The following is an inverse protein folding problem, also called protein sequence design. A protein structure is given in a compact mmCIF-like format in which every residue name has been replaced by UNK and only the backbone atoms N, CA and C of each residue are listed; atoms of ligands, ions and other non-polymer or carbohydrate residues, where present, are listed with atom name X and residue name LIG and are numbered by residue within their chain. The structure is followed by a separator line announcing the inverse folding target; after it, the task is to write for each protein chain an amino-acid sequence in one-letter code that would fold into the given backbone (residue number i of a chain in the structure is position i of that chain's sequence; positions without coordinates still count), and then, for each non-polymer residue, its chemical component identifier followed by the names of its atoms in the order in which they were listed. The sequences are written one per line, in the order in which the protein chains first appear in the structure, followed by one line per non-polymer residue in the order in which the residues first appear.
data_IF_348692759414
#
_entry.id   IF_348692759414
#
_cell.length_a   1.000
_cell.length_b   1.000
_cell.length_c   1.000
_cell.angle_alpha   90.00
_cell.angle_beta   90.00
_cell.angle_gamma   90.00
#
_symmetry.space_group_name_H-M   'P 1'
#
loop_
_entity.id
_entity.type
_entity.pdbx_description
1 polymer ?
#
# COMPACT_ATOMS: atom_id res chain seq x y z
N UNK A 1 33.17 1.81 10.78
CA UNK A 1 31.74 1.80 10.85
C UNK A 1 31.16 3.32 11.24
N UNK A 2 30.18 3.93 10.32
CA UNK A 2 29.42 5.02 11.31
C UNK A 2 28.57 4.70 11.97
N UNK A 3 28.33 6.04 12.86
CA UNK A 3 27.33 6.39 13.93
C UNK A 3 25.92 5.68 13.50
N UNK A 4 25.88 5.80 12.17
CA UNK A 4 24.12 5.51 11.75
C UNK A 4 24.07 3.83 11.99
N UNK A 5 24.99 3.37 11.24
CA UNK A 5 25.30 2.09 11.25
C UNK A 5 25.36 1.29 12.20
N UNK A 6 26.42 2.12 13.20
CA UNK A 6 26.22 1.00 14.45
C UNK A 6 24.95 1.03 15.02
N UNK A 7 23.94 2.09 15.58
CA UNK A 7 22.64 2.47 15.75
C UNK A 7 22.01 1.72 15.29
N UNK A 8 21.85 1.12 14.24
CA UNK A 8 21.03 0.49 13.44
C UNK A 8 20.95 -1.00 13.68
N UNK A 9 22.60 -1.05 13.57
CA UNK A 9 22.86 -2.78 13.91
C UNK A 9 22.55 -3.14 15.48
N UNK A 10 22.41 -2.06 16.60
CA UNK A 10 21.80 -2.26 17.70
C UNK A 10 20.33 -1.82 17.82
N UNK A 11 19.81 -1.59 17.09
CA UNK A 11 18.43 -2.08 17.18
C UNK A 11 17.92 -3.31 16.55
N UNK A 12 19.21 -3.45 15.50
CA UNK A 12 18.19 -4.70 14.87
C UNK A 12 18.80 -5.79 16.11
N UNK A 13 19.83 -6.03 16.59
CA UNK A 13 20.35 -7.24 17.91
C UNK A 13 19.15 -6.76 18.66
N UNK A 14 18.27 -5.39 19.35
CA UNK A 14 17.04 -5.38 20.13
C UNK A 14 15.95 -6.26 19.62
N UNK A 15 15.76 -5.98 18.20
CA UNK A 15 14.63 -6.79 17.21
C UNK A 15 14.88 -8.02 17.58
N UNK A 16 16.17 -9.02 17.37
CA UNK A 16 16.76 -9.81 17.87
C UNK A 16 15.94 -10.61 18.63
N UNK A 17 15.57 -10.53 19.85
CA UNK A 17 14.65 -10.43 21.27
C UNK A 17 13.48 -11.19 20.98
N UNK A 18 12.91 -10.40 19.81
CA UNK A 18 12.11 -10.99 19.40
C UNK A 18 11.80 -13.09 19.31
N UNK A 19 12.76 -13.06 18.84
CA UNK A 19 13.17 -14.63 18.46
C UNK A 19 13.15 -15.19 19.78
N UNK A 20 13.03 -15.20 20.80
CA UNK A 20 13.06 -15.72 22.12
C UNK A 20 11.56 -16.05 22.28
N UNK A 21 10.35 -15.00 21.84
CA UNK A 21 9.03 -15.07 22.06
C UNK A 21 8.34 -16.78 21.82
N UNK A 22 8.89 -17.85 21.18
CA UNK A 22 8.25 -18.74 20.62
C UNK A 22 8.50 -20.02 22.29
N UNK A 23 9.74 -19.62 22.76
CA UNK A 23 10.15 -20.34 23.99
C UNK A 23 9.07 -19.60 25.16
N UNK A 24 9.44 -18.31 25.03
CA UNK A 24 8.42 -17.38 26.14
C UNK A 24 7.34 -17.49 26.08
N UNK A 25 6.13 -18.16 25.36
CA UNK A 25 4.42 -17.96 24.93
C UNK A 25 4.24 -17.08 26.02
N UNK A 26 3.64 -16.92 26.58
CA UNK A 26 2.38 -16.14 26.95
C UNK A 26 3.48 -14.81 27.83
N UNK A 27 4.68 -14.74 28.07
CA UNK A 27 5.56 -14.03 28.28
C UNK A 27 6.46 -13.63 26.99
N UNK A 28 6.10 -13.09 25.68
CA UNK A 28 6.98 -13.09 24.59
C UNK A 28 6.97 -11.42 24.82
N UNK A 29 6.05 -10.79 24.91
CA UNK A 29 6.49 -9.41 25.80
C UNK A 29 7.64 -8.88 26.71
N UNK A 30 7.91 -9.69 27.36
CA UNK A 30 8.63 -9.24 28.56
C UNK A 30 10.22 -8.92 28.41
N UNK A 31 10.97 -8.82 27.37
CA UNK A 31 12.57 -8.93 26.97
C UNK A 31 12.50 -7.86 26.83
N UNK A 32 11.59 -6.86 25.95
CA UNK A 32 11.21 -5.65 25.12
C UNK A 32 10.60 -4.75 26.02
N UNK A 33 9.89 -5.09 27.32
CA UNK A 33 9.33 -4.66 28.33
C UNK A 33 10.70 -4.54 29.23
N UNK A 34 11.56 -4.87 29.43
CA UNK A 34 12.90 -4.86 30.48
C UNK A 34 13.39 -3.67 29.54
N UNK A 35 14.08 -4.25 28.08
CA UNK A 35 14.21 -3.30 26.99
C UNK A 35 14.14 -2.00 27.60
N UNK A 36 12.51 -1.42 27.59
CA UNK A 36 11.94 -0.30 28.02
C UNK A 36 12.36 0.55 28.95
N UNK A 37 12.38 -0.22 30.26
CA UNK A 37 12.68 0.42 31.70
C UNK A 37 13.71 0.33 31.43
N UNK A 38 14.88 -0.22 31.10
CA UNK A 38 16.48 -0.67 31.57
C UNK A 38 16.86 0.97 30.45
N UNK A 39 15.99 1.19 29.39
CA UNK A 39 16.77 2.36 28.41
C UNK A 39 15.57 3.67 29.01
N UNK A 40 14.99 3.55 29.85
CA UNK A 40 14.07 4.61 30.09
C UNK A 40 15.33 4.78 31.40
N UNK A 41 16.14 4.38 31.61
CA UNK A 41 16.90 4.59 33.36
C UNK A 41 18.31 5.27 32.76
N UNK A 42 18.68 4.81 31.46
CA UNK A 42 20.44 5.32 30.79
C UNK A 42 19.99 6.54 30.43
N UNK A 43 21.05 7.47 30.71
CA UNK A 43 21.32 8.98 30.41
C UNK A 43 22.59 9.34 29.85
N UNK A 44 23.72 8.25 30.55
CA UNK A 44 25.36 8.45 29.69
C UNK A 44 25.99 7.33 29.90
N UNK A 45 26.95 7.40 29.34
CA UNK A 45 27.80 5.94 29.00
C UNK A 45 27.51 5.67 27.30
N UNK A 46 27.99 4.34 27.23
CA UNK A 46 28.78 3.75 25.73
C UNK A 46 27.17 3.28 25.32
N UNK A 47 26.13 2.92 26.22
CA UNK A 47 24.75 2.36 26.06
C UNK A 47 23.77 3.70 24.85
N UNK A 48 24.19 4.80 25.87
CA UNK A 48 23.74 6.30 25.40
C UNK A 48 24.01 6.54 24.02
N UNK A 49 25.63 6.49 24.08
CA UNK A 49 26.32 7.06 22.30
C UNK A 49 26.11 6.23 21.49
N UNK A 50 25.98 4.71 21.90
CA UNK A 50 25.20 3.62 20.66
C UNK A 50 23.86 3.61 20.18
N UNK A 51 23.09 3.77 21.23
CA UNK A 51 21.44 4.26 20.91
C UNK A 51 20.67 5.35 20.62
N UNK A 52 21.28 6.49 21.13
CA UNK A 52 21.10 7.97 20.86
C UNK A 52 20.77 8.40 19.37
N UNK A 53 19.76 9.41 19.33
CA UNK A 53 19.31 9.70 18.20
C UNK A 53 19.94 11.46 18.67
N UNK A 54 20.08 12.75 17.51
CA UNK A 54 20.58 14.04 17.49
C UNK A 54 19.39 14.46 18.57
N UNK A 55 18.10 14.15 18.62
CA UNK A 55 17.03 14.79 19.65
C UNK A 55 17.45 14.27 20.77
N UNK A 56 17.54 13.05 20.74
CA UNK A 56 17.84 12.18 22.47
C UNK A 56 18.63 12.47 22.69
N UNK A 57 19.77 12.86 22.49
CA UNK A 57 20.91 13.71 22.59
C UNK A 57 20.34 15.54 23.65
N UNK A 58 19.47 16.04 22.85
CA UNK A 58 18.97 17.17 23.58
C UNK A 58 18.27 16.65 24.63
N UNK A 59 17.39 16.02 24.44
CA UNK A 59 16.27 15.49 25.51
C UNK A 59 17.35 14.34 26.70
N UNK A 60 18.24 14.39 26.80
CA UNK A 60 19.23 13.65 27.48
C UNK A 60 19.17 12.02 27.93
N UNK A 61 18.51 11.83 26.84
CA UNK A 61 17.50 10.08 27.54
C UNK A 61 17.12 9.53 26.06
N UNK A 62 17.22 8.19 26.69
CA UNK A 62 17.13 7.24 25.21
C UNK A 62 16.00 6.81 24.69
N UNK A 63 14.85 8.29 24.47
CA UNK A 63 13.17 8.08 24.54
C UNK A 63 12.84 7.54 22.77
N UNK A 64 13.88 7.30 22.05
CA UNK A 64 13.96 6.94 20.61
C UNK A 64 13.45 4.96 20.59
N UNK A 65 14.59 4.51 21.76
CA UNK A 65 15.26 2.73 22.41
C UNK A 65 13.84 2.74 23.05
N UNK A 66 13.19 3.73 24.23
CA UNK A 66 12.05 3.29 24.67
C UNK A 66 11.01 3.07 24.18
N UNK A 67 10.54 3.73 22.97
CA UNK A 67 9.43 3.85 22.27
C UNK A 67 9.65 2.48 21.91
N UNK A 68 10.63 2.58 20.72
CA UNK A 68 10.40 1.31 20.01
C UNK A 68 10.07 -0.08 21.22
N UNK A 69 10.95 -0.35 22.20
CA UNK A 69 10.64 -1.32 23.04
C UNK A 69 9.31 -1.49 23.17
N UNK A 70 8.80 -0.28 24.04
CA UNK A 70 7.38 -0.25 24.52
C UNK A 70 6.43 -0.71 23.22
N UNK A 71 6.55 -0.80 21.93
CA UNK A 71 6.18 -0.76 20.88
C UNK A 71 5.98 -2.49 20.68
N UNK A 72 6.91 -3.12 20.50
CA UNK A 72 7.55 -4.34 20.48
C UNK A 72 6.62 -5.50 21.90
N UNK A 73 6.69 -4.08 23.02
CA UNK A 73 6.17 -4.80 24.10
C UNK A 73 4.75 -4.75 23.79
N UNK A 74 4.14 -3.81 22.97
CA UNK A 74 2.59 -3.70 22.92
C UNK A 74 2.23 -4.45 22.22
N UNK A 75 2.85 -4.97 21.16
CA UNK A 75 2.48 -6.13 20.17
C UNK A 75 2.75 -7.30 20.30
N UNK A 76 3.81 -7.65 21.48
CA UNK A 76 4.40 -8.82 21.89
C UNK A 76 2.72 -9.52 22.73
N UNK A 77 2.01 -8.07 23.04
CA UNK A 77 0.77 -8.72 24.28
C UNK A 77 0.05 -9.07 23.66
N UNK A 78 -0.16 -8.61 22.51
CA UNK A 78 -0.95 -9.24 21.20
C UNK A 78 -1.38 -10.45 21.26
N UNK A 79 -0.41 -11.32 21.36
CA UNK A 79 0.19 -12.86 21.11
C UNK A 79 -0.93 -13.64 22.04
N UNK A 80 -0.47 -13.23 23.35
CA UNK A 80 -1.00 -13.89 24.43
C UNK A 80 -2.98 -13.20 24.96
N UNK A 81 -3.12 -12.27 24.19
CA UNK A 81 -4.60 -11.62 24.67
C UNK A 81 -5.56 -11.81 23.33
N UNK A 82 -4.91 -12.06 22.20
CA UNK A 82 -5.84 -11.96 20.94
C UNK A 82 -5.18 -13.03 20.27
N UNK A 83 -4.55 -14.23 20.80
CA UNK A 83 -3.95 -15.56 19.53
C UNK A 83 -3.06 -14.83 18.64
N UNK A 84 -2.62 -13.70 18.71
CA UNK A 84 -1.87 -13.08 17.06
C UNK A 84 -0.47 -14.07 17.26
N UNK A 85 -0.61 -15.03 15.95
CA UNK A 85 0.57 -16.21 15.87
C UNK A 85 1.74 -15.66 16.14
N UNK A 86 2.44 -16.25 17.01
CA UNK A 86 3.99 -15.84 17.38
C UNK A 86 4.83 -15.69 16.11
N UNK A 87 4.78 -16.19 14.91
CA UNK A 87 5.26 -15.70 13.97
C UNK A 87 5.24 -14.03 13.28
N UNK A 88 4.25 -13.92 13.36
CA UNK A 88 3.79 -12.29 13.25
C UNK A 88 3.78 -10.99 13.94
N UNK A 89 4.08 -11.82 15.56
CA UNK A 89 5.35 -10.80 16.23
C UNK A 89 6.46 -11.18 15.55
N UNK A 90 7.64 -12.03 15.40
CA UNK A 90 8.69 -11.86 15.48
C UNK A 90 8.93 -10.89 13.69
N UNK A 91 8.42 -11.57 12.70
CA UNK A 91 8.51 -10.99 11.61
C UNK A 91 8.02 -9.24 11.74
N UNK A 92 7.12 -9.08 12.40
CA UNK A 92 6.61 -7.46 12.85
C UNK A 92 8.09 -6.66 13.30
N UNK A 93 8.48 -7.00 14.88
CA UNK A 93 9.69 -6.52 14.67
C UNK A 93 11.05 -7.00 14.20
N UNK A 94 11.54 -7.96 13.22
CA UNK A 94 12.36 -8.46 12.99
C UNK A 94 12.85 -6.94 11.68
N UNK A 95 11.83 -6.76 10.89
CA UNK A 95 11.53 -6.16 9.89
C UNK A 95 11.47 -4.57 9.45
N UNK A 96 11.09 -4.23 10.60
CA UNK A 96 11.35 -2.61 11.59
C UNK A 96 12.83 -2.35 11.87
N UNK A 97 13.37 -3.33 12.76
CA UNK A 97 14.77 -3.31 12.92
C UNK A 97 15.97 -3.57 12.02
N UNK A 98 15.81 -4.72 11.35
CA UNK A 98 16.59 -4.84 10.48
C UNK A 98 16.16 -4.18 8.65
N UNK A 99 15.38 -3.18 8.67
CA UNK A 99 15.04 -3.13 7.64
C UNK A 99 15.89 -1.43 7.79
N UNK A 100 15.90 -0.75 8.87
CA UNK A 100 16.72 0.26 9.05
C UNK A 100 18.39 -0.05 8.57
N UNK A 101 18.45 -1.12 9.28
CA UNK A 101 19.77 -1.33 9.19
C UNK A 101 19.95 -1.58 7.72
N UNK A 102 19.16 -2.47 6.75
CA UNK A 102 19.50 -2.31 5.41
C UNK A 102 19.72 -1.16 4.27
N UNK A 103 18.49 -0.38 4.67
CA UNK A 103 19.33 1.02 4.45
C UNK A 103 20.13 1.35 4.62
N UNK A 104 20.69 1.52 6.14
CA UNK A 104 22.60 2.46 6.24
C UNK A 104 23.18 1.66 5.55
N UNK A 105 23.10 0.29 5.39
CA UNK A 105 23.92 -0.11 4.73
C UNK A 105 24.23 -0.10 2.95
N UNK A 106 23.42 0.42 2.65
CA UNK A 106 23.59 0.85 1.11
C UNK A 106 23.75 2.46 1.19
N UNK A 107 23.21 3.01 2.09
CA UNK A 107 23.51 4.57 1.99
C UNK A 107 25.13 4.49 2.26
N UNK A 108 26.06 3.33 2.66
CA UNK A 108 27.61 3.83 3.13
C UNK A 108 27.95 4.02 1.57
N UNK A 109 27.62 3.08 0.49
CA UNK A 109 28.20 2.68 -0.80
C UNK A 109 27.43 3.77 -1.99
N UNK A 110 26.37 4.24 -1.60
CA UNK A 110 25.81 4.78 -2.46
C UNK A 110 24.42 5.94 -1.92
N UNK A 111 24.58 7.02 -2.04
CA UNK A 111 23.48 8.30 -1.94
C UNK A 111 22.30 7.75 -2.41
N UNK A 112 21.91 7.26 -2.60
CA UNK A 112 20.55 7.02 -3.61
C UNK A 112 19.32 6.80 -2.67
N UNK A 113 18.35 7.53 -2.59
CA UNK A 113 16.99 7.55 -2.13
C UNK A 113 16.35 5.89 -2.08
N UNK A 114 15.98 5.64 -3.65
CA UNK A 114 15.42 4.44 -4.21
C UNK A 114 16.03 2.92 -4.07
N UNK A 115 17.44 3.31 -4.07
CA UNK A 115 17.96 2.07 -3.89
C UNK A 115 18.43 1.93 -1.94
N UNK A 116 18.30 3.01 -1.43
CA UNK A 116 18.68 2.82 0.41
C UNK A 116 17.06 2.48 0.48
N UNK A 117 15.82 2.81 -0.38
CA UNK A 117 14.73 1.63 0.51
C UNK A 117 14.64 0.23 -0.03
N UNK A 118 15.31 -0.18 -1.35
CA UNK A 118 15.71 -1.49 -1.85
C UNK A 118 16.24 -2.13 -0.70
N UNK A 119 17.10 -1.56 -0.11
CA UNK A 119 18.09 -2.10 0.28
C UNK A 119 17.20 -2.16 1.98
N UNK A 120 16.36 -1.45 2.51
CA UNK A 120 15.45 -1.10 3.92
C UNK A 120 14.14 -3.05 3.41
N UNK A 121 14.11 -2.57 2.54
CA UNK A 121 12.90 -3.90 1.97
C UNK A 121 13.57 -5.07 2.02
N UNK A 122 14.26 -5.21 0.98
CA UNK A 122 15.08 -7.03 1.10
C UNK A 122 15.59 -7.22 2.16
N UNK A 123 16.71 -6.42 3.16
CA UNK A 123 17.28 -6.72 4.78
C UNK A 123 15.95 -7.24 5.12
N UNK A 124 14.89 -6.57 5.43
CA UNK A 124 13.68 -6.48 6.34
C UNK A 124 13.06 -7.85 5.80
N UNK A 125 12.94 -8.02 4.76
CA UNK A 125 12.11 -9.24 4.34
C UNK A 125 13.03 -10.22 4.57
N UNK A 126 14.27 -10.30 4.42
CA UNK A 126 14.77 -11.34 4.85
C UNK A 126 15.08 -12.04 6.00
N UNK A 127 15.19 -11.09 6.90
CA UNK A 127 15.17 -11.14 8.44
C UNK A 127 13.72 -11.35 8.66
N UNK A 128 12.54 -11.18 8.51
CA UNK A 128 11.16 -11.51 8.81
C UNK A 128 11.08 -12.95 8.26
N UNK A 129 11.74 -13.60 7.20
CA UNK A 129 11.67 -15.00 6.92
C UNK A 129 12.33 -15.67 8.13
N UNK A 130 13.98 -15.46 7.86
CA UNK A 130 14.52 -15.71 8.58
C UNK A 130 14.05 -16.21 10.00
N UNK A 131 13.05 -15.42 10.74
CA UNK A 131 12.54 -15.46 11.96
C UNK A 131 11.50 -16.28 11.42
N UNK A 132 10.14 -16.28 11.13
CA UNK A 132 9.53 -17.25 10.72
C UNK A 132 9.90 -18.52 10.46
N UNK A 133 11.39 -19.02 10.00
CA UNK A 133 11.90 -20.15 10.05
C UNK A 133 12.34 -20.66 11.38
N UNK A 134 13.09 -19.68 11.95
CA UNK A 134 13.17 -20.04 13.66
C UNK A 134 12.06 -20.33 14.65
N UNK A 135 10.97 -19.60 14.04
CA UNK A 135 9.60 -19.92 14.92
C UNK A 135 9.03 -21.12 14.52
N UNK A 136 9.16 -21.70 13.72
CA UNK A 136 8.49 -22.88 13.02
C UNK A 136 9.50 -24.10 13.38
N UNK A 137 10.87 -23.72 13.44
CA UNK A 137 11.86 -24.64 14.24
C UNK A 137 11.35 -25.26 15.24
N UNK A 138 11.63 -23.63 16.35
CA UNK A 138 10.86 -23.79 17.64
C UNK A 138 9.86 -24.57 17.92
N UNK A 139 8.83 -24.52 17.68
CA UNK A 139 7.34 -24.69 17.92
C UNK A 139 7.18 -25.98 17.10
N UNK A 140 7.95 -26.85 16.35
CA UNK A 140 7.48 -28.06 15.14
C UNK A 140 6.59 -27.80 14.60
N UNK A 141 6.23 -26.52 14.29
CA UNK A 141 4.66 -25.95 13.26
C UNK A 141 5.63 -26.24 11.47
N UNK A 142 4.18 -26.82 10.95
CA UNK A 142 4.60 -26.86 9.24
C UNK A 142 4.63 -26.05 8.78
N UNK A 143 6.23 -26.27 7.88
CA UNK A 143 6.66 -25.16 6.70
C UNK A 143 5.65 -24.45 5.95
N UNK A 144 5.38 -23.30 5.74
CA UNK A 144 4.23 -22.80 5.05
C UNK A 144 5.23 -21.72 3.89
N UNK A 145 6.04 -22.31 3.15
CA UNK A 145 7.22 -21.27 2.82
C UNK A 145 6.39 -20.25 2.08
N UNK A 146 5.44 -20.34 0.49
CA UNK A 146 4.95 -19.23 -0.05
C UNK A 146 4.22 -18.51 0.85
N UNK A 147 3.37 -19.14 1.73
CA UNK A 147 3.36 -17.74 2.92
C UNK A 147 3.85 -17.24 3.76
N UNK A 148 4.98 -17.42 4.13
CA UNK A 148 6.11 -16.89 4.69
C UNK A 148 6.72 -15.93 3.90
N UNK A 149 6.86 -16.22 2.88
CA UNK A 149 7.81 -15.02 1.69
C UNK A 149 6.36 -13.83 1.87
N UNK A 150 5.24 -14.59 1.38
CA UNK A 150 4.25 -13.52 1.50
C UNK A 150 4.36 -11.90 2.10
N UNK A 151 4.08 -12.91 4.04
CA UNK A 151 4.21 -12.68 4.92
C UNK A 151 5.65 -11.46 5.09
N UNK A 152 6.70 -11.69 4.77
CA UNK A 152 7.91 -11.13 4.77
C UNK A 152 8.15 -9.96 4.21
N UNK A 153 7.72 -10.43 2.43
CA UNK A 153 7.42 -9.73 1.78
C UNK A 153 6.44 -8.12 1.90
N UNK A 154 5.48 -8.34 2.37
CA UNK A 154 4.18 -7.22 2.63
C UNK A 154 4.61 -6.30 3.97
N UNK A 155 5.16 -7.32 4.88
CA UNK A 155 5.48 -6.45 6.16
C UNK A 155 6.83 -5.42 5.39
N UNK A 156 7.95 -6.10 4.46
CA UNK A 156 8.58 -5.01 4.16
C UNK A 156 8.30 -3.99 3.64
N UNK A 157 7.75 -4.23 2.29
CA UNK A 157 7.01 -3.06 1.55
C UNK A 157 5.95 -1.90 2.47
N UNK A 158 5.54 -2.95 3.32
CA UNK A 158 4.35 -1.88 4.50
C UNK A 158 5.47 -0.50 4.84
N UNK A 159 6.21 -1.22 5.54
CA UNK A 159 7.36 -0.79 6.78
C UNK A 159 8.18 0.15 5.87
N UNK A 160 8.69 -0.41 4.51
CA UNK A 160 9.26 0.81 3.78
C UNK A 160 8.46 2.19 3.17
N UNK A 161 7.35 1.84 2.92
CA UNK A 161 5.82 2.50 2.26
C UNK A 161 5.75 3.88 3.71
N UNK A 162 5.79 3.52 5.04
CA UNK A 162 5.41 4.15 6.05
C UNK A 162 6.66 4.85 6.41
N UNK A 163 8.12 4.20 5.94
CA UNK A 163 9.21 5.09 6.53
C UNK A 163 9.26 6.19 5.07
N UNK A 164 8.62 6.11 4.58
CA UNK A 164 9.05 7.63 3.28
C UNK A 164 8.23 8.23 4.02
N UNK A 165 7.31 8.45 4.94
CA UNK A 165 6.59 9.45 5.65
C UNK A 165 7.17 9.74 7.40
N UNK A 166 7.36 8.72 8.03
CA UNK A 166 7.62 8.48 9.27
C UNK A 166 8.83 8.46 9.70
N UNK A 167 9.25 8.88 10.71
CA UNK A 167 10.98 9.18 10.89
C UNK A 167 10.77 8.12 11.90
N UNK A 168 12.14 7.84 12.72
CA UNK A 168 12.90 6.57 13.38
C UNK A 168 11.82 6.65 14.76
N UNK A 169 11.21 7.43 14.84
CA UNK A 169 10.83 7.96 16.28
C UNK A 169 9.39 7.29 16.33
N UNK A 170 8.84 7.27 14.96
CA UNK A 170 7.19 6.73 14.74
C UNK A 170 7.39 5.36 14.57
N UNK A 171 8.50 3.99 14.91
CA UNK A 171 8.39 3.19 15.17
C UNK A 171 7.00 2.40 15.39
N UNK A 172 6.75 3.02 17.00
CA UNK A 172 5.43 2.47 17.16
C UNK A 172 4.07 2.26 16.00
N UNK A 173 3.90 3.58 15.41
CA UNK A 173 3.40 3.56 14.18
C UNK A 173 3.70 2.57 13.38
N UNK A 174 4.81 2.22 12.69
CA UNK A 174 5.20 1.59 12.07
C UNK A 174 5.05 0.17 12.45
N UNK A 175 5.81 -0.45 13.42
CA UNK A 175 5.35 -1.59 14.37
C UNK A 175 4.55 -1.91 14.52
N UNK A 176 3.02 -1.39 15.03
CA UNK A 176 1.56 -1.45 15.56
C UNK A 176 1.08 -1.90 13.59
N UNK A 177 0.72 -1.00 12.80
CA UNK A 177 0.75 -1.49 11.54
C UNK A 177 0.99 -2.30 10.99
N UNK A 178 2.41 -2.87 10.76
CA UNK A 178 2.42 -3.74 10.09
C UNK A 178 2.20 -4.87 10.86
N UNK A 179 2.40 -4.89 12.24
CA UNK A 179 1.82 -6.27 13.47
C UNK A 179 0.34 -6.60 12.57
N UNK A 180 -1.05 -5.59 12.84
CA UNK A 180 -2.39 -5.93 12.21
C UNK A 180 -2.16 -6.11 11.03
N UNK A 181 -1.38 -5.59 10.13
CA UNK A 181 -1.86 -6.08 8.59
C UNK A 181 -1.09 -7.53 8.49
N UNK A 182 0.03 -7.61 9.39
CA UNK A 182 0.37 -9.15 8.95
C UNK A 182 -0.45 -10.15 9.80
N UNK A 183 -1.14 -9.80 11.14
CA UNK A 183 -1.97 -10.68 11.78
C UNK A 183 -3.28 -11.05 10.98
N UNK A 184 -3.44 -9.92 9.92
CA UNK A 184 -4.97 -9.78 9.07
C UNK A 184 -4.87 -10.84 8.09
N UNK A 185 -3.57 -11.17 7.40
CA UNK A 185 -3.35 -11.80 6.74
C UNK A 185 -2.89 -13.27 7.26
N UNK A 186 -2.38 -13.54 8.43
CA UNK A 186 -2.40 -15.13 9.02
C UNK A 186 -3.81 -15.15 9.23
N UNK A 187 -4.88 -14.30 9.60
CA UNK A 187 -6.43 -14.77 9.64
C UNK A 187 -7.40 -14.74 8.35
N UNK A 188 -6.72 -14.64 7.45
CA UNK A 188 -7.25 -14.58 5.99
C UNK A 188 -6.80 -16.26 5.55
N UNK A 189 -5.74 -16.41 5.59
CA UNK A 189 -4.64 -17.80 5.28
C UNK A 189 -4.99 -17.75 3.70
N UNK A 190 -4.59 -16.04 2.73
CA UNK A 190 -4.96 -16.36 1.32
C UNK A 190 -4.53 -17.96 0.49
N UNK A 191 -3.26 -18.69 1.24
CA UNK A 191 -2.67 -19.75 0.64
C UNK A 191 -3.11 -20.75 0.92
N UNK A 192 -3.62 -21.24 2.12
CA UNK A 192 -4.20 -21.92 2.85
C UNK A 192 -4.74 -23.53 1.93
N UNK A 193 -5.51 -22.54 1.31
CA UNK A 193 -6.55 -23.41 0.24
C UNK A 193 -5.82 -23.33 -0.96
N UNK A 194 -4.87 -22.99 -1.68
CA UNK A 194 -4.54 -23.07 -2.69
C UNK A 194 -2.94 -24.27 -2.94
N UNK A 195 -3.03 -25.21 -3.96
CA UNK A 195 -2.31 -25.81 -3.83
C UNK A 195 -0.57 -25.32 -3.96
N UNK A 196 0.58 -25.97 -3.25
CA UNK A 196 1.63 -25.39 -3.10
C UNK A 196 2.33 -24.99 -4.24
N UNK A 197 2.11 -25.88 -5.33
CA UNK A 197 3.16 -25.39 -6.66
C UNK A 197 2.40 -23.96 -6.90
N UNK A 198 1.17 -23.77 -7.01
CA UNK A 198 0.28 -22.36 -7.46
C UNK A 198 0.55 -21.31 -6.47
N UNK A 199 0.89 -22.09 -5.32
CA UNK A 199 0.94 -20.88 -4.06
C UNK A 199 2.32 -19.93 -4.43
N UNK A 200 3.33 -21.01 -4.80
CA UNK A 200 4.94 -20.64 -4.84
C UNK A 200 5.09 -19.33 -6.27
N UNK A 201 3.65 -20.41 -7.24
CA UNK A 201 4.16 -19.63 -8.90
C UNK A 201 3.18 -18.09 -8.50
N UNK A 202 2.34 -18.19 -7.58
CA UNK A 202 1.47 -16.70 -7.48
C UNK A 202 2.73 -15.61 -6.90
N UNK A 203 2.94 -16.08 -5.92
CA UNK A 203 3.75 -15.27 -5.27
C UNK A 203 5.47 -14.97 -5.40
N UNK A 204 6.47 -15.74 -6.56
CA UNK A 204 7.01 -15.32 -7.11
C UNK A 204 6.68 -14.25 -8.15
N UNK A 205 5.52 -14.67 -9.03
CA UNK A 205 5.20 -13.75 -10.26
C UNK A 205 5.17 -12.53 -9.52
N UNK A 206 4.05 -12.47 -8.07
CA UNK A 206 3.56 -11.18 -7.96
C UNK A 206 4.97 -10.26 -7.64
N UNK A 207 5.82 -11.33 -6.87
CA UNK A 207 7.30 -10.64 -6.45
C UNK A 207 7.83 -9.61 -7.63
N UNK A 208 8.10 -10.77 -8.98
CA UNK A 208 8.83 -10.60 -9.99
C UNK A 208 8.14 -9.32 -10.71
N UNK A 209 6.85 -9.64 -10.92
CA UNK A 209 6.19 -8.66 -12.02
C UNK A 209 6.28 -7.28 -11.44
N UNK A 210 5.78 -7.18 -10.37
CA UNK A 210 5.23 -5.86 -9.66
C UNK A 210 6.90 -5.28 -9.46
N UNK A 211 7.82 -5.59 -8.79
CA UNK A 211 9.54 -5.16 -8.83
C UNK A 211 9.58 -4.49 -10.09
N UNK A 212 9.31 -5.69 -11.40
CA UNK A 212 9.66 -5.28 -12.49
C UNK A 212 8.91 -3.86 -12.74
N UNK A 213 7.76 -4.13 -13.18
CA UNK A 213 6.67 -2.94 -12.78
C UNK A 213 7.17 -1.40 -11.94
N UNK A 214 7.26 -1.43 -11.04
CA UNK A 214 7.58 0.05 -9.81
C UNK A 214 9.03 -0.06 -10.43
N UNK A 215 9.77 -0.63 -10.74
CA UNK A 215 11.19 -0.53 -11.22
C UNK A 215 11.02 0.77 -12.59
N UNK A 216 10.47 -0.17 -13.41
CA UNK A 216 10.32 1.01 -14.73
C UNK A 216 9.62 2.07 -14.69
N UNK A 217 8.48 1.84 -13.71
CA UNK A 217 7.57 2.96 -13.38
C UNK A 217 8.46 4.19 -12.98
N UNK A 218 9.33 4.24 -11.29
CA UNK A 218 10.04 4.47 -11.23
C UNK A 218 11.58 5.48 -12.28
N UNK A 219 12.18 4.28 -12.96
CA UNK A 219 12.84 4.60 -13.93
C UNK A 219 12.07 5.82 -15.07
N UNK A 220 11.34 5.84 -15.92
CA UNK A 220 10.23 6.17 -16.46
C UNK A 220 9.80 7.55 -16.06
N UNK A 221 10.37 7.89 -14.59
CA UNK A 221 9.83 9.08 -13.86
C UNK A 221 8.48 9.09 -14.02
N UNK A 222 7.90 7.95 -13.63
CA UNK A 222 5.75 8.52 -14.16
C UNK A 222 5.51 8.08 -12.34
N UNK A 223 6.31 7.36 -11.28
CA UNK A 223 6.47 7.33 -9.49
C UNK A 223 7.78 8.04 -9.07
N UNK A 224 7.01 8.57 -7.79
CA UNK A 224 8.09 8.30 -6.80
C UNK A 224 8.64 7.55 -6.25
N UNK A 225 9.56 7.26 -5.18
CA UNK A 225 10.20 5.92 -4.69
C UNK A 225 8.87 5.63 -3.95
N UNK A 226 8.36 6.34 -3.01
CA UNK A 226 6.78 6.01 -1.79
C UNK A 226 5.92 5.50 -3.17
N UNK A 227 5.57 6.02 -4.41
CA UNK A 227 4.40 5.50 -5.03
C UNK A 227 5.27 4.48 -5.88
N UNK A 228 6.06 4.21 -6.07
CA UNK A 228 6.87 2.61 -6.65
C UNK A 228 6.46 1.75 -5.48
N UNK A 229 7.42 2.13 -3.96
CA UNK A 229 6.55 0.96 -3.06
C UNK A 229 5.06 0.79 -2.99
N UNK A 230 4.99 1.63 -2.83
CA UNK A 230 2.97 1.37 -2.67
C UNK A 230 2.47 0.67 -3.91
N UNK A 231 2.71 0.98 -5.29
CA UNK A 231 2.19 0.55 -6.63
C UNK A 231 2.69 -1.18 -6.19
N UNK A 232 4.48 -1.36 -5.84
CA UNK A 232 4.70 -2.56 -5.77
C UNK A 232 3.71 -3.62 -4.74
N UNK A 233 3.78 -2.91 -3.57
CA UNK A 233 2.69 -3.37 -2.38
C UNK A 233 1.21 -4.15 -2.90
N UNK A 234 0.42 -3.14 -3.43
CA UNK A 234 -1.17 -3.02 -3.94
C UNK A 234 -1.03 -4.46 -5.49
N UNK A 235 0.35 -4.11 -5.86
CA UNK A 235 0.38 -5.34 -6.95
C UNK A 235 0.07 -6.71 -6.40
N UNK A 236 1.24 -6.89 -5.39
CA UNK A 236 1.63 -8.01 -4.60
C UNK A 236 0.26 -8.76 -3.71
N UNK A 237 -0.75 -7.38 -3.19
CA UNK A 237 -1.89 -7.90 -2.63
C UNK A 237 -2.73 -8.36 -3.83
N UNK A 238 -2.98 -7.79 -5.29
CA UNK A 238 -3.43 -7.91 -6.08
C UNK A 238 -3.14 -9.65 -6.91
N UNK A 239 -2.37 -9.41 -7.01
CA UNK A 239 -2.15 -10.99 -7.31
C UNK A 239 -1.92 -12.06 -6.60
N UNK A 240 -2.11 -11.72 -4.65
CA UNK A 240 -1.81 -12.88 -4.19
C UNK A 240 -3.47 -13.53 -3.20
N UNK A 241 -3.68 -12.01 -3.18
CA UNK A 241 -5.04 -12.57 -2.55
C UNK A 241 -6.28 -12.67 -3.75
N UNK A 242 -6.26 -11.87 -4.50
CA UNK A 242 -7.74 -11.63 -5.78
C UNK A 242 -6.63 -12.90 -7.18
N UNK A 243 -5.51 -12.81 -7.48
CA UNK A 243 -5.06 -13.69 -8.79
C UNK A 243 -4.80 -12.81 -9.62
N UNK A 244 -3.88 -13.19 -10.69
CA UNK A 244 -3.84 -12.55 -11.79
C UNK A 244 -4.79 -11.75 -12.63
N UNK A 245 -6.15 -11.62 -12.89
CA UNK A 245 -6.86 -10.56 -13.47
C UNK A 245 -7.22 -9.48 -12.55
N UNK A 246 -7.22 -9.64 -10.98
CA UNK A 246 -7.28 -8.25 -10.10
C UNK A 246 -6.12 -7.55 -10.66
N UNK A 247 -5.33 -7.94 -10.78
CA UNK A 247 -3.23 -7.36 -10.61
C UNK A 247 -3.62 -6.77 -12.39
N UNK A 248 -3.95 -7.12 -13.64
CA UNK A 248 -3.98 -6.69 -14.73
C UNK A 248 -4.95 -5.62 -14.84
N UNK A 249 -6.29 -5.35 -14.06
CA UNK A 249 -6.77 -4.30 -14.00
C UNK A 249 -6.38 -3.46 -13.41
N UNK A 250 -5.57 -3.28 -12.01
CA UNK A 250 -4.63 -2.25 -11.32
C UNK A 250 -3.92 -1.81 -12.32
N UNK A 251 -2.93 -2.24 -13.34
CA UNK A 251 -1.55 -2.41 -13.79
C UNK A 251 -1.91 -1.62 -14.70
N UNK A 252 -3.40 -1.78 -15.61
CA UNK A 252 -3.97 -1.08 -16.90
C UNK A 252 -4.31 0.40 -16.06
N UNK A 253 -4.79 0.47 -15.14
CA UNK A 253 -5.18 1.82 -14.51
C UNK A 253 -3.38 2.80 -14.44
N UNK A 254 -3.19 1.89 -13.71
CA UNK A 254 -1.40 2.54 -13.16
C UNK A 254 -0.74 3.25 -14.82
N UNK A 255 -0.62 1.87 -15.62
CA UNK A 255 -0.42 2.88 -16.86
C UNK A 255 -0.71 3.11 -17.62
N UNK A 256 -1.91 3.29 -17.98
CA UNK A 256 -2.48 4.07 -19.09
C UNK A 256 -2.72 5.24 -18.57
N UNK A 257 -3.53 5.63 -16.89
CA UNK A 257 -3.40 6.61 -16.40
C UNK A 257 -1.77 7.67 -16.21
N UNK A 258 -0.42 6.83 -15.75
CA UNK A 258 0.73 7.73 -15.76
C UNK A 258 1.33 8.33 -17.15
N UNK A 259 0.50 7.46 -18.53
CA UNK A 259 0.50 7.98 -19.41
C UNK A 259 0.15 8.84 -20.35
N UNK A 260 -1.25 9.02 -19.73
CA UNK A 260 -2.13 10.07 -20.02
C UNK A 260 -1.25 11.31 -18.95
N UNK A 261 -0.73 11.15 -17.41
CA UNK A 261 -0.34 12.07 -17.02
C UNK A 261 0.72 12.90 -17.77
N UNK A 262 1.69 12.07 -18.37
CA UNK A 262 2.64 12.59 -19.52
C UNK A 262 2.49 12.83 -20.74
N UNK A 263 1.33 12.82 -21.06
CA UNK A 263 0.85 12.95 -22.49
C UNK A 263 0.47 14.61 -22.59
N UNK A 264 1.35 15.55 -23.42
CA UNK A 264 1.61 16.56 -23.35
C UNK A 264 1.72 17.65 -22.47
N UNK A 265 2.69 17.10 -21.33
CA UNK A 265 2.65 18.08 -19.85
C UNK A 265 3.26 18.95 -20.62
N UNK A 266 3.94 19.45 -20.94
CA UNK A 266 4.48 20.82 -21.29
C UNK A 266 3.37 21.99 -21.90
N UNK A 267 2.24 21.25 -22.49
CA UNK A 267 1.13 22.10 -22.76
C UNK A 267 0.39 22.47 -21.57
N UNK A 268 -0.02 21.61 -20.97
CA UNK A 268 -0.54 21.16 -19.92
C UNK A 268 -0.40 22.28 -18.03
N UNK A 269 1.29 22.37 -18.24
CA UNK A 269 1.93 23.30 -17.38
C UNK A 269 1.84 24.58 -17.93
N UNK A 270 2.03 25.22 -19.04
CA UNK A 270 1.94 26.36 -20.07
C UNK A 270 0.39 26.52 -19.65
N UNK A 271 -1.03 25.68 -19.28
CA UNK A 271 -1.99 26.45 -19.34
C UNK A 271 -2.39 26.30 -17.56
N UNK A 272 -1.61 25.71 -16.70
CA UNK A 272 -1.49 25.94 -15.10
C UNK A 272 -2.20 24.10 -14.85
N UNK A 273 -2.07 23.36 -15.60
CA UNK A 273 -3.57 22.87 -15.29
C UNK A 273 -2.47 20.99 -15.15
N UNK A 274 -1.02 21.26 -14.85
CA UNK A 274 -0.09 19.91 -15.11
C UNK A 274 -0.12 19.72 -13.61
N UNK A 275 -0.36 18.24 -13.32
CA UNK A 275 -0.06 17.36 -12.34
C UNK A 275 1.07 17.80 -11.71
N UNK A 276 1.58 18.27 -10.60
CA UNK A 276 2.77 18.76 -9.59
C UNK A 276 3.86 17.27 -9.79
N UNK A 277 4.94 17.66 -9.55
CA UNK A 277 6.07 16.88 -9.61
C UNK A 277 6.34 16.02 -10.88
N UNK A 278 6.27 16.56 -12.17
CA UNK A 278 6.37 16.42 -13.36
C UNK A 278 5.68 15.23 -14.04
N UNK A 279 4.55 15.04 -13.07
CA UNK A 279 3.36 13.69 -13.03
C UNK A 279 3.65 12.74 -12.48
N UNK A 280 4.61 12.79 -11.40
CA UNK A 280 5.20 12.14 -11.15
C UNK A 280 4.13 11.28 -9.68
N UNK A 281 3.50 10.61 -9.61
CA UNK A 281 2.68 9.96 -8.93
C UNK A 281 3.22 9.52 -7.24
N UNK A 282 3.08 10.02 -6.14
CA UNK A 282 3.08 9.75 -4.98
C UNK A 282 2.01 8.44 -4.37
N UNK A 283 2.43 8.27 -3.12
CA UNK A 283 1.22 7.25 -2.64
C UNK A 283 0.23 7.90 -2.33
N UNK A 284 -0.01 9.22 -2.31
CA UNK A 284 -1.22 10.23 -1.95
C UNK A 284 -2.09 9.38 -2.94
N UNK A 285 -1.53 10.19 -4.71
CA UNK A 285 -2.21 9.82 -5.43
C UNK A 285 -3.02 8.47 -5.38
N UNK A 286 -1.54 7.33 -5.46
CA UNK A 286 -1.79 6.10 -5.90
C UNK A 286 -2.82 5.60 -4.67
N UNK A 287 -3.35 5.84 -3.28
CA UNK A 287 -4.01 5.12 -2.34
C UNK A 287 -5.33 5.75 -2.51
N UNK A 288 -5.30 7.22 -2.75
CA UNK A 288 -6.58 7.90 -3.02
C UNK A 288 -7.28 6.92 -4.31
N UNK A 289 -7.00 6.67 -4.98
CA UNK A 289 -7.37 6.09 -6.52
C UNK A 289 -7.31 5.05 -6.48
N UNK A 290 -6.50 3.98 -5.55
CA UNK A 290 -7.04 2.62 -5.44
C UNK A 290 -7.58 2.03 -3.79
N UNK A 291 -7.24 2.80 -2.99
CA UNK A 291 -7.85 2.57 -1.64
C UNK A 291 -9.39 1.76 -1.64
N UNK A 292 -10.79 2.57 -2.36
CA UNK A 292 -11.66 1.65 -2.46
C UNK A 292 -11.59 0.10 -3.13
N UNK A 293 -11.07 0.07 -4.27
CA UNK A 293 -10.13 -1.39 -4.98
C UNK A 293 -9.64 -2.33 -4.18
N UNK A 294 -8.75 -1.64 -3.11
CA UNK A 294 -8.26 -2.68 -2.07
C UNK A 294 -9.04 -2.97 -0.93
N UNK A 295 -9.81 -1.95 -0.96
CA UNK A 295 -11.07 -2.45 0.28
C UNK A 295 -11.69 -3.74 -0.60
N UNK A 296 -12.54 -3.46 -1.51
CA UNK A 296 -13.18 -4.51 -2.22
C UNK A 296 -12.29 -5.87 -2.34
N UNK A 297 -11.13 -6.15 -2.61
CA UNK A 297 -9.83 -7.28 -2.44
C UNK A 297 -9.82 -7.92 -1.41
N UNK A 298 -9.29 -6.66 -0.47
CA UNK A 298 -9.61 -7.49 0.92
C UNK A 298 -10.77 -7.89 1.77
N UNK A 299 -12.11 -7.32 0.92
CA UNK A 299 -13.10 -7.85 1.26
C UNK A 299 -13.59 -9.79 0.74
N UNK A 300 -12.75 -9.48 -0.86
CA UNK A 300 -13.08 -10.98 -1.56
C UNK A 300 -12.16 -11.43 -0.73
N UNK A 301 -10.92 -11.57 -0.29
CA UNK A 301 -9.83 -12.66 0.53
C UNK A 301 -10.78 -12.88 1.61
N UNK A 302 -11.49 -11.73 2.26
CA UNK A 302 -12.18 -12.47 3.42
C UNK A 302 -13.90 -12.85 3.38
N UNK A 303 -14.22 -13.02 1.93
CA UNK A 303 -15.83 -13.46 1.68
C UNK A 303 -16.05 -15.11 2.52
N UNK A 304 -15.10 -15.89 2.56
CA UNK A 304 -15.36 -16.90 3.65
C UNK A 304 -15.97 -16.32 5.21
N UNK A 305 -15.76 -15.13 5.46
CA UNK A 305 -16.34 -14.18 6.85
C UNK A 305 -17.50 -13.50 6.40
N UNK A 306 -17.87 -12.65 5.47
CA UNK A 306 -18.82 -12.08 4.81
C UNK A 306 -19.86 -12.67 3.94
N UNK A 307 -21.25 -12.47 3.79
CA UNK A 307 -22.04 -13.55 2.98
C UNK A 307 -22.48 -12.58 1.57
N UNK A 308 -21.55 -11.95 0.60
CA UNK A 308 -21.67 -11.60 -0.57
C UNK A 308 -21.20 -12.59 -1.43
N UNK A 309 -21.76 -12.56 -2.77
CA UNK A 309 -21.13 -13.53 -3.80
C UNK A 309 -19.61 -12.76 -4.29
N UNK A 310 -18.95 -14.00 -4.86
CA UNK A 310 -17.74 -13.38 -5.14
C UNK A 310 -17.56 -12.47 -6.14
N UNK A 311 -18.93 -12.65 -7.28
CA UNK A 311 -19.05 -11.48 -8.37
C UNK A 311 -18.90 -10.57 -7.81
N UNK A 312 -19.60 -10.29 -6.52
CA UNK A 312 -20.26 -8.64 -5.93
C UNK A 312 -19.10 -8.17 -5.74
N UNK A 313 -17.53 -8.68 -5.36
CA UNK A 313 -16.65 -8.18 -5.20
C UNK A 313 -15.45 -7.82 -5.81
N UNK A 314 -16.20 -8.60 -7.39
CA UNK A 314 -15.30 -7.76 -8.66
C UNK A 314 -15.68 -6.91 -8.91
N UNK A 315 -17.22 -6.67 -9.23
CA UNK A 315 -17.34 -5.33 -9.59
C UNK A 315 -17.56 -4.58 -8.70
N UNK A 316 -17.51 -4.60 -7.53
CA UNK A 316 -17.15 -3.23 -6.59
C UNK A 316 -15.40 -3.40 -7.04
N UNK A 317 -14.51 -4.06 -6.87
CA UNK A 317 -13.16 -3.71 -7.29
C UNK A 317 -13.29 -3.05 -8.87
N UNK A 318 -13.64 -3.28 -9.90
CA UNK A 318 -13.71 -3.06 -11.30
C UNK A 318 -14.30 -1.90 -11.43
N UNK A 319 -15.44 -1.63 -10.70
CA UNK A 319 -16.12 -0.29 -11.07
C UNK A 319 -15.27 1.04 -10.13
N UNK A 320 -14.69 0.44 -9.22
CA UNK A 320 -13.29 1.47 -8.43
C UNK A 320 -12.66 1.52 -9.36
N UNK A 321 -11.66 0.75 -9.80
CA UNK A 321 -10.57 0.89 -11.37
C UNK A 321 -11.02 1.48 -12.34
N UNK A 322 -11.94 0.98 -12.69
CA UNK A 322 -12.70 1.67 -13.93
C UNK A 322 -13.00 3.66 -13.31
N UNK A 323 -13.49 3.56 -12.61
CA UNK A 323 -13.62 5.31 -12.19
C UNK A 323 -12.07 6.05 -12.45
N UNK A 324 -11.27 5.42 -11.47
CA UNK A 324 -10.15 6.08 -10.69
C UNK A 324 -9.18 5.91 -12.51
N UNK A 325 -9.52 5.17 -13.76
CA UNK A 325 -8.87 5.42 -14.96
C UNK A 325 -9.75 6.60 -15.83
N UNK A 326 -11.20 6.17 -15.50
CA UNK A 326 -11.80 7.56 -16.50
C UNK A 326 -11.86 9.01 -16.04
N UNK A 327 -11.77 9.01 -14.57
CA UNK A 327 -11.51 10.15 -14.29
C UNK A 327 -10.25 11.11 -14.35
N UNK A 328 -9.21 10.15 -14.17
CA UNK A 328 -7.76 10.17 -14.52
C UNK A 328 -7.64 10.96 -15.99
N UNK A 329 -8.83 10.00 -17.02
CA UNK A 329 -8.13 10.34 -18.34
C UNK A 329 -9.57 11.77 -19.09
N UNK A 330 -10.54 11.86 -18.12
CA UNK A 330 -11.13 13.16 -18.25
C UNK A 330 -10.80 14.10 -17.79
N UNK A 331 -9.95 14.30 -16.45
CA UNK A 331 -9.18 15.49 -15.73
C UNK A 331 -7.81 15.52 -16.96
N UNK A 332 -6.61 14.87 -17.14
CA UNK A 332 -5.59 15.22 -18.05
C UNK A 332 -5.99 15.46 -19.00
N UNK A 333 -7.24 14.97 -19.88
CA UNK A 333 -7.31 15.45 -21.25
C UNK A 333 -8.64 16.38 -21.31
N UNK A 334 -9.30 16.35 -20.58
CA UNK A 334 -10.18 17.72 -20.44
C UNK A 334 -9.50 18.90 -20.23
N UNK A 335 -8.52 18.78 -19.81
CA UNK A 335 -8.15 20.10 -19.18
C UNK A 335 -6.91 20.70 -20.51
N UNK A 336 -6.53 20.12 -21.91
CA UNK A 336 -5.78 20.35 -23.01
C UNK A 336 -7.06 21.79 -23.71
N UNK A 337 -8.33 21.16 -23.23
CA UNK A 337 -9.22 22.00 -24.36
C UNK A 337 -10.12 23.32 -23.44
N UNK A 338 -10.36 23.95 -24.28
CA UNK A 338 -10.77 25.29 -23.52
C UNK A 338 -12.41 25.15 -23.57
N UNK A 339 -13.59 26.81 -22.95
CA UNK A 339 -14.56 26.11 -22.43
C UNK A 339 -14.94 25.50 -21.21
N UNK A 340 -14.07 25.06 -20.57
CA UNK A 340 -14.74 23.63 -19.58
C UNK A 340 -16.05 24.89 -18.57
N UNK A 341 -16.81 23.90 -18.30
CA UNK A 341 -17.90 24.20 -17.22
C UNK A 341 -18.38 23.70 -16.04
N UNK A 342 -18.58 23.96 -15.09
CA UNK A 342 -18.67 23.82 -14.01
C UNK A 342 -20.28 22.85 -13.68
N UNK A 343 -19.59 21.37 -13.23
CA UNK A 343 -21.10 20.47 -13.22
C UNK A 343 -21.79 20.85 -12.54
N UNK A 344 -22.16 21.84 -11.86
CA UNK A 344 -23.26 21.86 -11.19
C UNK A 344 -23.99 23.54 -11.76
N UNK A 345 -23.21 23.46 -12.35
CA UNK A 345 -24.09 25.23 -13.08
C UNK A 345 -24.24 25.44 -14.59
N UNK A 346 -22.99 24.86 -14.87
CA UNK A 346 -22.62 24.70 -16.25
C UNK A 346 -22.69 25.88 -16.67
N UNK A 347 -21.95 27.03 -15.73
CA UNK A 347 -21.22 28.23 -16.47
C UNK A 347 -19.77 27.77 -16.86
N UNK A 348 -19.35 28.35 -17.95
CA UNK A 348 -18.13 28.59 -18.28
C UNK A 348 -16.97 28.82 -17.01
N UNK A 349 -16.05 28.54 -17.16
CA UNK A 349 -15.30 28.46 -16.24
C UNK A 349 -13.52 28.97 -16.78
N UNK A 350 -12.30 28.93 -15.63
CA UNK A 350 -11.26 28.88 -16.07
C UNK A 350 -10.53 27.15 -16.21
N UNK A 351 -9.77 26.63 -17.25
CA UNK A 351 -9.46 25.10 -17.22
C UNK A 351 -8.56 25.26 -15.76
N UNK A 352 -8.58 24.02 -15.32
CA UNK A 352 -8.22 23.67 -13.71
C UNK A 352 -9.00 24.00 -12.73
N UNK A 353 -10.46 24.43 -13.28
CA UNK A 353 -10.92 24.58 -11.69
C UNK A 353 -11.81 23.68 -11.45
N UNK A 354 -11.83 23.02 -10.27
CA UNK A 354 -11.91 22.13 -9.53
C UNK A 354 -13.97 21.82 -9.86
N UNK A 355 -13.76 20.88 -10.61
CA UNK A 355 -15.40 20.08 -10.65
C UNK A 355 -16.17 20.59 -11.94
N UNK A 356 -14.70 21.75 -13.14
CA UNK A 356 -15.23 21.57 -14.66
C UNK A 356 -15.18 20.89 -15.40
N UNK A 357 -16.19 20.58 -16.29
CA UNK A 357 -16.14 19.13 -17.32
C UNK A 357 -15.83 19.85 -18.15
N UNK A 358 -14.99 19.12 -19.50
CA UNK A 358 -15.71 19.45 -20.96
C UNK A 358 -16.23 18.40 -21.72
N UNK A 359 -16.93 18.20 -22.54
CA UNK A 359 -17.23 16.99 -23.34
C UNK A 359 -16.14 16.23 -23.96
N UNK A 360 -14.70 16.71 -24.44
CA UNK A 360 -13.99 15.75 -24.69
C UNK A 360 -13.28 14.95 -23.43
N UNK A 361 -13.53 15.42 -22.15
CA UNK A 361 -12.85 15.20 -20.92
C UNK A 361 -13.63 14.47 -20.51
N UNK A 362 -14.83 14.07 -20.78
CA UNK A 362 -15.69 13.54 -20.73
C UNK A 362 -16.06 11.99 -21.37
N UNK A 363 -15.54 12.37 -23.10
CA UNK A 363 -15.95 11.42 -23.61
C UNK A 363 -14.51 10.32 -23.39
N UNK A 364 -13.19 11.05 -22.99
CA UNK A 364 -12.10 10.15 -22.71
C UNK A 364 -12.29 9.59 -21.61
N UNK A 365 -12.84 10.12 -20.35
CA UNK A 365 -13.58 9.22 -19.29
C UNK A 365 -13.95 7.69 -19.75
N UNK A 366 -15.30 7.82 -20.43
CA UNK A 366 -16.18 6.83 -20.80
C UNK A 366 -15.15 5.63 -21.49
N UNK A 367 -13.90 6.46 -22.46
CA UNK A 367 -13.16 5.30 -23.21
C UNK A 367 -12.48 5.22 -21.69
N UNK A 368 -11.74 5.48 -20.56
CA UNK A 368 -11.17 5.15 -19.59
C UNK A 368 -11.93 3.89 -18.68
N UNK A 369 -13.44 3.70 -18.45
CA UNK A 369 -14.18 2.82 -17.85
C UNK A 369 -14.35 1.70 -18.89
N UNK A 370 -14.36 1.81 -20.29
CA UNK A 370 -14.20 1.00 -21.16
C UNK A 370 -13.24 0.19 -21.29
N UNK A 371 -11.91 0.44 -21.30
CA UNK A 371 -10.66 -0.01 -21.56
C UNK A 371 -10.92 -1.30 -19.88
N UNK A 372 -11.48 -0.61 -18.92
CA UNK A 372 -11.05 -1.55 -18.03
C UNK A 372 -12.48 -2.55 -17.58
N UNK A 373 -13.57 -2.08 -18.55
CA UNK A 373 -14.47 -3.07 -19.03
C UNK A 373 -14.87 -4.26 -19.87
N UNK A 374 -13.58 -3.70 -20.58
CA UNK A 374 -13.24 -4.54 -21.63
C UNK A 374 -12.53 -5.87 -20.87
N UNK A 375 -11.30 -5.49 -20.29
CA UNK A 375 -10.06 -6.40 -20.13
C UNK A 375 -10.98 -7.49 -18.76
N UNK A 376 -12.21 -7.21 -18.37
CA UNK A 376 -13.07 -7.87 -17.27
C UNK A 376 -13.64 -8.70 -17.78
N UNK A 377 -13.72 -8.85 -19.44
CA UNK A 377 -14.22 -10.00 -20.14
C UNK A 377 -13.27 -11.10 -20.44
N UNK A 378 -11.70 -10.65 -20.46
CA UNK A 378 -10.67 -11.45 -20.31
C UNK A 378 -10.42 -12.02 -19.40
N UNK A 379 -10.91 -11.57 -18.00
CA UNK A 379 -10.21 -12.16 -16.71
C UNK A 379 -11.24 -12.50 -15.87
N UNK A 380 -12.57 -11.77 -15.89
CA UNK A 380 -13.30 -12.35 -15.00
C UNK A 380 -14.61 -13.08 -15.80
N UNK A 381 -14.36 -13.35 -17.21
CA UNK A 381 -15.22 -13.44 -17.82
C UNK A 381 -16.73 -12.99 -18.04
N UNK A 382 -16.58 -11.84 -18.03
CA UNK A 382 -17.87 -10.67 -17.59
C UNK A 382 -18.40 -10.85 -19.29
N UNK A 383 -19.86 -11.50 -19.29
CA UNK A 383 -20.66 -10.91 -20.32
C UNK A 383 -20.80 -9.60 -20.74
N UNK A 384 -21.29 -9.38 -22.03
CA UNK A 384 -22.10 -8.13 -22.31
C UNK A 384 -22.98 -6.70 -21.29
N UNK A 385 -23.79 -7.46 -20.27
CA UNK A 385 -24.29 -6.95 -19.52
C UNK A 385 -23.63 -6.68 -18.58
N UNK A 386 -22.21 -7.24 -17.95
CA UNK A 386 -21.73 -6.94 -17.06
C UNK A 386 -20.38 -5.86 -17.33
N UNK A 387 -20.44 -5.91 -18.39
CA UNK A 387 -19.16 -5.21 -19.24
C UNK A 387 -19.81 -3.51 -19.09
N UNK A 388 -21.91 -3.60 -19.22
CA UNK A 388 -22.11 -2.55 -19.20
C UNK A 388 -22.29 -2.14 -18.05
N UNK A 389 -22.38 -2.85 -16.81
CA UNK A 389 -22.20 -2.27 -15.25
C UNK A 389 -20.83 -1.49 -14.78
N UNK A 390 -20.04 -2.30 -15.60
CA UNK A 390 -18.57 -1.54 -15.60
C UNK A 390 -18.04 -0.23 -16.33
N UNK A 391 -18.51 -0.35 -16.77
CA UNK A 391 -18.51 1.05 -17.52
C UNK A 391 -19.61 2.51 -16.72
N UNK A 392 -20.86 1.69 -16.35
CA UNK A 392 -21.61 2.57 -16.00
C UNK A 392 -21.32 3.08 -14.78
N UNK A 393 -20.62 2.02 -13.66
CA UNK A 393 -20.12 2.46 -12.82
C UNK A 393 -19.05 3.40 -12.66
N UNK A 394 -17.62 2.89 -13.98
CA UNK A 394 -17.27 3.82 -14.15
C UNK A 394 -17.43 5.54 -14.08
N UNK A 395 -18.19 5.92 -14.88
CA UNK A 395 -18.72 6.99 -14.96
C UNK A 395 -19.55 7.71 -14.01
N UNK A 396 -20.24 6.77 -13.07
CA UNK A 396 -20.62 7.50 -11.96
C UNK A 396 -20.04 7.64 -10.96
N UNK A 397 -18.64 7.27 -10.52
CA UNK A 397 -17.84 7.83 -10.20
C UNK A 397 -17.14 8.90 -10.40
N UNK A 398 -16.68 8.78 -11.46
CA UNK A 398 -15.85 10.27 -12.46
C UNK A 398 -17.03 11.53 -12.02
N UNK A 399 -18.41 10.93 -12.67
CA UNK A 399 -19.47 12.18 -12.28
C UNK A 399 -19.49 12.69 -10.62
N UNK A 400 -18.87 11.87 -9.51
CA UNK A 400 -19.28 12.19 -8.60
C UNK A 400 -17.89 12.77 -7.95
N UNK A 401 -16.59 12.42 -8.64
CA UNK A 401 -15.52 13.50 -8.39
C UNK A 401 -15.84 14.67 -8.67
N UNK A 402 -16.26 14.92 -10.06
CA UNK A 402 -16.45 16.52 -10.62
C UNK A 402 -17.76 17.05 -9.84
N UNK A 403 -18.67 16.30 -8.89
CA UNK A 403 -19.45 16.99 -8.28
C UNK A 403 -18.53 17.71 -6.97
N UNK A 404 -17.99 16.51 -6.79
CA UNK A 404 -17.27 16.87 -5.06
C UNK A 404 -16.08 17.38 -5.21
N UNK A 405 -15.18 17.64 -6.18
CA UNK A 405 -14.33 19.04 -6.65
C UNK A 405 -14.97 20.06 -6.35
N UNK A 406 -16.73 20.24 -7.20
CA UNK A 406 -17.47 21.33 -7.45
C UNK A 406 -17.84 21.75 -5.84
N UNK A 407 -18.05 21.09 -4.74
CA UNK A 407 -18.74 21.71 -3.65
C UNK A 407 -17.66 21.18 -2.40
N UNK A 408 -16.76 20.23 -2.68
CA UNK A 408 -16.83 20.07 -1.13
C UNK A 408 -15.03 20.11 -0.74
N UNK A 409 -14.80 20.18 -2.32
CA UNK A 409 -13.07 20.06 -2.44
C UNK A 409 -12.43 22.02 -2.09
N UNK A 410 -11.11 21.62 -1.56
CA UNK A 410 -10.98 23.13 -0.47
C UNK A 410 -11.69 23.33 0.32
N UNK A 411 -12.49 22.67 0.90
CA UNK A 411 -13.29 23.37 1.89
C UNK A 411 -13.07 22.10 3.03
N UNK A 412 -13.49 21.36 2.72
CA UNK A 412 -13.85 20.27 4.08
C UNK A 412 -12.55 18.64 3.79
N UNK A 413 -12.30 18.55 2.06
CA UNK A 413 -11.54 17.54 1.74
C UNK A 413 -10.53 18.23 0.92
N UNK A 414 -9.00 17.25 0.83
CA UNK A 414 -8.81 17.29 -0.11
C UNK A 414 -8.32 16.81 -1.54
N UNK A 415 -8.15 16.91 -2.88
CA UNK A 415 -8.27 16.04 -3.76
C UNK A 415 -7.79 14.37 -3.31
N UNK A 416 -6.87 13.96 -2.28
CA UNK A 416 -7.05 12.47 -2.21
C UNK A 416 -8.03 11.71 -1.37
N UNK A 417 -8.89 12.60 -0.72
CA UNK A 417 -9.69 12.35 -0.29
C UNK A 417 -11.31 12.46 -1.22
N UNK A 418 -11.19 13.31 -2.04
CA UNK A 418 -12.12 13.41 -3.57
C UNK A 418 -12.34 12.24 -4.29
N UNK A 419 -10.84 11.78 -4.55
CA UNK A 419 -10.38 10.78 -5.62
C UNK A 419 -10.82 9.46 -4.78
N UNK A 420 -10.50 9.11 -3.71
CA UNK A 420 -11.01 8.20 -2.37
C UNK A 420 -12.51 8.06 -2.84
N UNK A 421 -13.49 8.82 -2.52
CA UNK A 421 -14.96 9.00 -2.58
C UNK A 421 -15.38 8.82 -3.81
N UNK A 422 -14.93 9.28 -5.26
CA UNK A 422 -15.08 8.84 -6.46
C UNK A 422 -15.48 7.58 -6.49
N UNK A 423 -13.91 7.03 -6.14
CA UNK A 423 -13.34 5.46 -6.82
C UNK A 423 -14.25 4.73 -5.55
N UNK A 424 -14.65 5.18 -4.51
CA UNK A 424 -15.99 4.38 -3.08
C UNK A 424 -16.96 4.73 -4.17
N UNK A 425 -17.30 5.29 -4.62
CA UNK A 425 -18.74 5.91 -5.30
C UNK A 425 -19.03 4.75 -6.58
N UNK A 426 -17.88 4.73 -8.00
CA UNK A 426 -17.73 3.26 -8.27
C UNK A 426 -17.61 2.45 -7.79
N UNK A 427 -17.38 1.85 -6.54
CA UNK A 427 -17.19 0.36 -6.47
C UNK A 427 -18.80 0.25 -5.76
N UNK A 428 -19.12 1.37 -5.12
CA UNK A 428 -20.43 0.64 -4.39
C UNK A 428 -21.44 0.79 -5.56
N UNK A 429 -21.61 1.72 -6.85
CA UNK A 429 -22.51 1.45 -7.96
C UNK A 429 -22.00 0.35 -8.64
N UNK A 430 -21.04 -0.24 -9.08
CA UNK A 430 -20.64 -1.41 -9.68
C UNK A 430 -21.40 -2.78 -8.55
N UNK A 431 -21.43 -2.44 -7.64
CA UNK A 431 -22.19 -3.61 -6.98
C UNK A 431 -23.53 -3.43 -6.88
N UNK A 432 -24.10 -2.39 -6.63
CA UNK A 432 -25.62 -2.42 -7.02
C UNK A 432 -26.29 -2.62 -7.89
N UNK A 433 -25.67 -2.06 -8.85
CA UNK A 433 -26.01 -2.26 -10.25
C UNK A 433 -25.89 -3.63 -10.74
N UNK A 434 -24.83 -4.63 -10.80
CA UNK A 434 -24.70 -5.56 -10.93
C UNK A 434 -26.03 -6.48 -10.39
N UNK A 435 -26.33 -6.18 -8.90
CA UNK A 435 -27.41 -6.65 -8.13
C UNK A 435 -29.12 -6.19 -8.55
N UNK A 436 -28.41 -5.29 -9.24
CA UNK A 436 -29.94 -4.66 -9.58
C UNK A 436 -30.64 -5.14 -11.15
N UNK A 437 -29.09 -5.76 -11.82
CA UNK A 437 -29.90 -6.77 -13.47
C UNK A 437 -29.20 -7.95 -13.32
N UNK A 438 -29.32 -8.85 -11.93
CA UNK A 438 -29.54 -10.02 -11.86
C UNK A 438 -27.85 -10.46 -11.74
N UNK A 439 -26.78 -9.54 -11.95
CA UNK A 439 -25.58 -10.46 -12.06
C UNK A 439 -24.97 -10.93 -10.78
N UNK A 440 -25.67 -11.12 -9.61
CA UNK A 440 -25.20 -11.21 -8.52
C UNK A 440 -25.75 -11.94 -6.94
#
# INVERSE_FOLDING_TARGET
MNWSLRRAAAFALVATLSLSAPLLGRAAAVPFAVVAVLGATITDGWLFEVFSTARDRRDERLRTLVSFALAATGVGLLVPIFDVPVGVFVASVLVVGYGDLGRRLVLQYREHRALSMVGFVVLGALAALAGQAVVAALTDATANYPHWVFIASSAALLAGILRTFFSVRDDPVVLVTVALLLWLFAVLAPLDAVPPATAWERVLVALGVTAAFGYASHALGATSVAGMLTGVFLGLLAVVLGGYGWFVLLIAFFAVGSLTTKFRYDQKLERGVAEPNEGARGTGNVLGNSAAALFALLLYAAHAHVPLSDTAYQFAYAGSIATALADTLSSEVGGLFDDPRLVTTFERVEPGTDGAVTWQGELAGVAGAAVIAGLCVAVFDFGAAATGVVVLAGIAGMTADSLAGATVEGGIVGNQGVNFLATLTGGVAGGLLALAVGLV
#
